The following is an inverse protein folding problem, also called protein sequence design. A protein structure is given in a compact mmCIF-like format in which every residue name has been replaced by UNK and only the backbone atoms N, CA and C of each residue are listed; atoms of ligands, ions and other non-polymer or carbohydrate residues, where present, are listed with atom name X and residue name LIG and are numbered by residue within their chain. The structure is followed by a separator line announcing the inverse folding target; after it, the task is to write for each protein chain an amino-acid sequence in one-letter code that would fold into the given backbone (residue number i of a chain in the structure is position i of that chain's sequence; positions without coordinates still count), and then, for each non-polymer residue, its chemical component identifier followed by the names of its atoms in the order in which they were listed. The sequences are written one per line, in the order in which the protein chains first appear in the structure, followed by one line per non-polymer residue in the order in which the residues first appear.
data_IF_219803186168
#
_entry.id   IF_219803186168
#
_cell.length_a   1.000
_cell.length_b   1.000
_cell.length_c   1.000
_cell.angle_alpha   90.00
_cell.angle_beta   90.00
_cell.angle_gamma   90.00
#
_symmetry.space_group_name_H-M   'P 1'
#
loop_
_entity.id
_entity.type
_entity.pdbx_description
1 polymer ?
#
# COMPACT_ATOMS: atom_id res chain seq x y z
N UNK A 1 6.68 -14.27 -13.98
CA UNK A 1 6.19 -13.07 -14.09
C UNK A 1 5.71 -11.94 -13.44
N UNK A 2 6.10 -10.71 -13.44
CA UNK A 2 5.75 -9.86 -12.09
C UNK A 2 4.39 -9.64 -11.99
N UNK A 3 4.16 -9.33 -10.82
CA UNK A 3 2.89 -9.64 -9.94
C UNK A 3 2.16 -7.78 -9.59
N UNK A 4 1.83 -7.29 -10.40
CA UNK A 4 1.31 -5.74 -10.37
C UNK A 4 0.06 -5.56 -9.65
N UNK A 5 -0.32 -4.90 -9.23
CA UNK A 5 -1.64 -4.12 -8.49
C UNK A 5 -1.58 -2.69 -7.75
N UNK A 6 -3.09 -2.24 -7.57
CA UNK A 6 -2.93 -0.97 -7.15
C UNK A 6 -3.81 -1.35 -5.51
N UNK A 7 -3.30 -0.53 -4.60
CA UNK A 7 -4.15 0.07 -3.47
C UNK A 7 -5.10 0.52 -3.15
N UNK A 8 -6.17 1.23 -2.67
CA UNK A 8 -6.73 2.70 -2.17
C UNK A 8 -7.47 2.24 -0.83
N UNK A 9 -7.33 2.93 -0.62
CA UNK A 9 -7.92 3.96 1.12
C UNK A 9 -8.43 5.06 1.17
N UNK A 10 -8.98 5.36 2.20
CA UNK A 10 -9.90 6.95 2.30
C UNK A 10 -9.47 6.86 3.63
N UNK A 11 -8.81 8.27 4.01
CA UNK A 11 -8.36 8.29 5.53
C UNK A 11 -9.80 9.25 6.47
N UNK A 12 -9.90 8.67 7.42
CA UNK A 12 -11.09 9.24 8.26
C UNK A 12 -10.40 10.73 8.39
N UNK A 13 -11.21 11.97 8.72
CA UNK A 13 -10.62 13.16 9.07
C UNK A 13 -10.43 13.31 10.32
N UNK A 14 -9.21 13.60 10.58
CA UNK A 14 -8.19 13.63 12.03
C UNK A 14 -7.16 12.97 11.96
N UNK A 15 -7.05 12.18 11.05
CA UNK A 15 -5.88 11.10 10.93
C UNK A 15 -4.65 11.36 9.62
N UNK A 16 -5.24 12.36 9.00
CA UNK A 16 -4.05 12.77 7.68
C UNK A 16 -2.42 12.80 7.90
N UNK A 17 -2.54 13.56 8.90
CA UNK A 17 -0.94 13.58 9.22
C UNK A 17 -0.63 12.12 9.43
N UNK A 18 -1.43 11.52 10.12
CA UNK A 18 -1.13 10.11 10.72
C UNK A 18 -0.55 8.98 9.93
N UNK A 19 -1.38 8.98 9.06
CA UNK A 19 -1.53 8.47 7.78
C UNK A 19 -0.29 8.39 6.40
N UNK A 20 -0.18 10.12 6.51
CA UNK A 20 1.02 10.37 5.98
C UNK A 20 2.46 10.12 6.42
N UNK A 21 2.69 9.88 7.61
CA UNK A 21 3.61 9.62 8.24
C UNK A 21 3.97 8.02 8.75
N UNK A 22 2.45 7.43 8.70
CA UNK A 22 2.41 5.66 8.46
C UNK A 22 3.42 5.34 7.06
N UNK A 23 2.73 5.88 6.44
CA UNK A 23 2.78 5.96 4.83
C UNK A 23 4.04 5.54 4.35
N UNK A 24 5.06 7.13 4.80
CA UNK A 24 6.59 7.15 4.34
C UNK A 24 7.49 5.97 5.10
N UNK A 25 6.75 6.04 5.96
CA UNK A 25 7.79 4.58 7.26
C UNK A 25 7.13 3.11 6.04
N UNK A 26 6.33 2.80 5.98
CA UNK A 26 5.67 1.56 5.10
C UNK A 26 6.42 2.13 3.63
N UNK A 27 6.34 3.03 2.92
CA UNK A 27 7.12 3.21 1.80
C UNK A 27 8.60 2.33 1.43
N UNK A 28 9.46 2.90 2.98
CA UNK A 28 10.92 2.87 3.00
C UNK A 28 11.04 0.95 3.13
N UNK A 29 10.25 0.60 4.22
CA UNK A 29 9.95 -0.81 4.51
C UNK A 29 9.79 -1.51 3.23
N UNK A 30 8.81 -1.14 2.50
CA UNK A 30 8.50 -2.40 1.06
C UNK A 30 9.40 -2.07 0.17
N UNK A 31 10.43 -1.11 0.01
CA UNK A 31 11.14 -0.66 -1.25
C UNK A 31 12.51 -1.63 -0.76
N UNK A 32 12.47 -1.87 0.68
CA UNK A 32 14.29 -2.42 0.78
C UNK A 32 13.49 -4.27 1.24
N UNK A 33 12.24 -4.99 0.35
CA UNK A 33 11.78 -5.64 0.13
C UNK A 33 12.45 -6.63 -1.19
N UNK A 34 13.60 -7.25 -1.08
CA UNK A 34 14.30 -7.88 -2.62
C UNK A 34 12.76 -8.08 -3.67
N UNK A 35 11.91 -8.15 -3.34
CA UNK A 35 11.03 -8.65 -4.65
C UNK A 35 9.97 -7.57 -4.94
N UNK A 36 10.40 -6.53 -3.99
CA UNK A 36 9.94 -5.13 -4.21
C UNK A 36 10.63 -4.39 -6.07
N UNK A 37 9.30 -4.44 -6.84
CA UNK A 37 9.91 -3.63 -7.69
C UNK A 37 9.59 -2.16 -8.34
N UNK A 38 8.08 -2.05 -8.11
CA UNK A 38 7.46 -0.84 -7.71
C UNK A 38 6.79 -0.51 -6.10
N UNK A 39 6.88 0.19 -5.48
CA UNK A 39 6.43 1.02 -4.62
C UNK A 39 6.06 2.48 -4.80
N UNK A 40 4.82 3.10 -5.31
CA UNK A 40 4.64 4.46 -5.21
C UNK A 40 2.95 5.08 -4.73
N UNK A 41 3.42 5.48 -3.75
CA UNK A 41 1.98 6.10 -2.72
C UNK A 41 1.51 7.28 -3.83
N UNK A 42 0.74 7.21 -3.50
CA UNK A 42 -0.04 8.96 -4.27
C UNK A 42 -1.37 9.54 -3.45
N UNK A 43 -1.35 10.35 -3.04
CA UNK A 43 -3.29 10.58 -2.87
C UNK A 43 -3.82 11.40 -4.71
N UNK A 44 -4.93 11.19 -4.43
CA UNK A 44 -5.88 12.00 -5.62
C UNK A 44 -5.15 13.40 -5.19
N UNK A 45 -5.07 14.45 -6.52
CA UNK A 45 -4.41 15.92 -6.72
C UNK A 45 -6.32 16.08 -5.91
N UNK A 46 -7.04 16.04 -5.56
CA UNK A 46 -8.24 16.93 -5.49
C UNK A 46 -8.85 16.31 -3.98
N UNK A 47 -8.13 14.86 -3.68
CA UNK A 47 -8.52 14.62 -2.19
C UNK A 47 -7.39 14.18 -1.58
N UNK A 48 -7.00 15.18 -0.58
CA UNK A 48 -5.55 14.28 -0.06
C UNK A 48 -5.99 13.17 1.10
N UNK A 49 -7.61 12.96 1.19
CA UNK A 49 -7.48 11.57 2.10
C UNK A 49 -7.42 10.49 1.09
N UNK A 50 -7.65 10.58 0.07
CA UNK A 50 -7.92 9.40 -0.75
C UNK A 50 -6.25 9.02 -1.16
N UNK A 51 -6.26 7.74 -1.00
CA UNK A 51 -4.77 6.82 -1.11
C UNK A 51 -4.49 6.50 -2.35
N UNK A 52 -3.92 5.81 -2.95
CA UNK A 52 -3.45 5.07 -4.54
C UNK A 52 -1.98 4.78 -4.24
N UNK A 53 -2.03 3.27 -4.60
CA UNK A 53 -0.29 2.67 -4.11
C UNK A 53 -0.38 2.01 -4.99
N UNK A 54 0.42 2.36 -6.08
CA UNK A 54 1.05 1.59 -7.15
C UNK A 54 1.90 0.22 -6.94
N UNK A 55 1.83 -0.97 -7.02
CA UNK A 55 2.76 -1.83 -6.46
C UNK A 55 3.14 -2.69 -7.26
N UNK A 56 4.16 -3.26 -7.78
CA UNK A 56 4.55 -4.65 -8.47
C UNK A 56 5.94 -5.57 -7.98
N UNK A 57 5.31 -6.79 -8.02
CA UNK A 57 6.51 -7.73 -6.91
C UNK A 57 7.17 -8.69 -8.34
N UNK A 58 8.61 -8.77 -7.93
CA UNK A 58 9.07 -9.77 -8.84
C UNK A 58 7.90 -10.99 -9.55
N UNK A 59 7.34 -11.78 -8.30
CA UNK A 59 6.78 -12.89 -8.73
C UNK A 59 5.41 -13.07 -7.80
N UNK A 60 4.75 -14.23 -7.50
CA UNK A 60 4.07 -14.55 -7.01
C UNK A 60 4.38 -15.06 -5.68
N UNK A 61 5.70 -15.40 -5.15
CA UNK A 61 6.97 -15.73 -3.96
C UNK A 61 6.91 -14.43 -3.14
N UNK A 62 7.51 -13.21 -4.25
CA UNK A 62 7.62 -12.31 -3.47
C UNK A 62 6.10 -10.95 -3.11
N UNK A 63 5.59 -11.22 -3.59
CA UNK A 63 4.00 -10.63 -3.00
C UNK A 63 3.57 -11.43 -1.86
N UNK A 64 3.55 -12.60 -1.56
CA UNK A 64 3.47 -13.49 -0.71
C UNK A 64 4.47 -13.08 0.78
N UNK A 65 5.81 -12.55 0.35
CA UNK A 65 6.54 -12.51 1.44
C UNK A 65 6.08 -10.86 1.72
N UNK A 66 5.70 -9.78 0.68
CA UNK A 66 5.65 -8.33 1.10
C UNK A 66 4.47 -8.85 2.22
N UNK A 67 3.16 -9.45 1.62
CA UNK A 67 1.53 -10.08 2.58
C UNK A 67 2.36 -10.34 4.05
N UNK A 68 3.42 -11.10 3.88
CA UNK A 68 3.26 -12.02 5.42
C UNK A 68 4.41 -11.08 6.54
N UNK A 69 4.73 -9.85 5.50
CA UNK A 69 5.94 -8.97 6.22
C UNK A 69 5.17 -8.62 7.71
N UNK A 70 6.06 -8.05 8.78
CA UNK A 70 6.14 -7.78 9.61
C UNK A 70 5.53 -6.32 9.72
N UNK A 71 6.02 -5.44 8.75
CA UNK A 71 5.66 -4.12 8.17
C UNK A 71 4.27 -4.21 7.76
N UNK A 72 4.08 -4.81 6.40
CA UNK A 72 2.78 -4.97 6.15
C UNK A 72 1.66 -5.36 7.18
N UNK A 73 1.89 -6.42 7.93
CA UNK A 73 1.02 -7.07 9.16
C UNK A 73 0.35 -5.86 10.15
N UNK A 74 1.62 -4.77 10.68
CA UNK A 74 1.68 -4.01 11.42
C UNK A 74 0.80 -2.82 10.84
N UNK A 75 0.83 -2.29 9.74
CA UNK A 75 0.28 -1.60 9.02
C UNK A 75 -1.15 -1.17 8.73
N UNK A 76 -2.06 -2.91 7.95
CA UNK A 76 -2.75 -3.47 8.29
C UNK A 76 -3.62 -3.25 9.46
N UNK A 77 -2.77 -3.29 10.51
CA UNK A 77 -3.60 -3.74 12.06
C UNK A 77 -3.58 -2.55 12.32
N UNK A 78 -2.71 -1.57 12.29
CA UNK A 78 -2.56 -0.06 12.69
C UNK A 78 -3.81 1.10 12.17
N UNK A 79 -4.02 0.36 10.49
CA UNK A 79 -4.95 1.44 9.58
C UNK A 79 -6.52 1.06 10.20
N UNK A 80 -7.14 0.26 10.82
CA UNK A 80 -8.25 -0.45 11.04
C UNK A 80 -9.29 0.99 11.37
N UNK A 81 -9.23 1.80 12.27
CA UNK A 81 -9.73 2.69 12.66
C UNK A 81 -9.19 4.03 12.29
N UNK A 82 -8.69 4.64 10.83
CA UNK A 82 -8.15 5.70 10.94
C UNK A 82 -8.84 5.22 9.31
N UNK A 83 -9.05 4.52 9.01
CA UNK A 83 -9.37 4.43 6.96
C UNK A 83 -10.97 4.20 7.06
N UNK A 84 -11.76 4.55 6.18
CA UNK A 84 -12.89 4.24 5.89
C UNK A 84 -12.84 2.45 5.34
N UNK A 85 -14.18 1.71 6.06
CA UNK A 85 -14.16 0.26 5.74
C UNK A 85 -13.11 -0.37 6.50
N UNK A 86 -12.22 0.55 7.19
CA UNK A 86 -10.69 -0.33 8.35
C UNK A 86 -9.92 -1.14 7.24
N UNK A 87 -9.78 -0.86 6.33
CA UNK A 87 -8.72 -1.63 5.28
C UNK A 87 -8.82 -0.79 4.13
N UNK A 88 -7.66 -1.10 3.58
CA UNK A 88 -7.03 -1.15 1.97
C UNK A 88 -7.95 -2.05 1.15
N UNK A 89 -8.51 -1.79 -0.15
CA UNK A 89 -8.79 -2.66 -1.40
C UNK A 89 -7.90 -2.73 -2.49
N UNK A 90 -7.92 -3.90 -2.73
CA UNK A 90 -6.65 -4.21 -3.67
C UNK A 90 -7.23 -4.82 -4.99
N UNK A 91 -6.38 -4.03 -5.89
CA UNK A 91 -6.94 -4.31 -7.13
C UNK A 91 -5.81 -5.15 -7.93
N UNK A 92 -6.23 -7.02 -8.71
CA UNK A 92 -4.58 -7.01 -9.24
C UNK A 92 -4.92 -6.51 -10.97
N UNK A 93 -3.74 -6.47 -11.33
CA UNK A 93 -3.65 -6.04 -12.65
C UNK A 93 -2.28 -6.59 -13.59
N UNK A 94 -3.25 -7.01 -15.09
CA UNK A 94 -2.44 -7.31 -15.66
C UNK A 94 -1.75 -6.72 -16.73
N UNK A 95 -0.53 -6.76 -17.27
CA UNK A 95 0.24 -5.69 -17.94
C UNK A 95 0.20 -6.65 -19.27
N UNK A 96 -0.21 -5.73 -20.36
CA UNK A 96 -1.55 -6.03 -21.80
C UNK A 96 0.15 -5.78 -22.77
N UNK A 97 0.57 -4.72 -22.80
CA UNK A 97 1.77 -4.47 -23.60
C UNK A 97 3.22 -4.39 -23.28
#
# INVERSE_FOLDING_TARGET
MPKALYATFEVLPGHEETLRQMMAALTRDVRAEPGCLRFVAYTLADNPRAWHIDEIYADEAAFAAHIASAHGRAFNAAITDKVVGGGSQVVFLEETT
#
